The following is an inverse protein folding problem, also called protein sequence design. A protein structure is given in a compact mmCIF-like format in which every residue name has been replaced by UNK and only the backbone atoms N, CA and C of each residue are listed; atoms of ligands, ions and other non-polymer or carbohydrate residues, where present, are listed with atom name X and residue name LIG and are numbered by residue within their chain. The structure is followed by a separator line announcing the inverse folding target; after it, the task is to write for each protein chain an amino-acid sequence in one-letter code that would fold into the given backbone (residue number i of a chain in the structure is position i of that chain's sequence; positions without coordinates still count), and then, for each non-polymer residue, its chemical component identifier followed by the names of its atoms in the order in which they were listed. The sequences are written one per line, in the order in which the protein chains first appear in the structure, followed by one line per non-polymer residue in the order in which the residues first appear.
data_IF_169161749822
#
_entry.id   IF_169161749822
#
_cell.length_a   1.000
_cell.length_b   1.000
_cell.length_c   1.000
_cell.angle_alpha   90.00
_cell.angle_beta   90.00
_cell.angle_gamma   90.00
#
_symmetry.space_group_name_H-M   'P 1'
#
loop_
_entity.id
_entity.type
_entity.pdbx_description
1 polymer ?
#
# COMPACT_ATOMS: atom_id res chain seq x y z
N UNK A 1 4.28 9.82 -19.39
CA UNK A 1 3.76 10.10 -17.53
C UNK A 1 1.88 9.62 -18.31
N UNK A 2 2.20 9.51 -16.63
CA UNK A 2 -0.08 8.90 -16.42
C UNK A 2 -0.43 10.05 -15.96
N UNK A 3 -1.32 9.71 -16.80
CA UNK A 3 -2.30 11.74 -16.88
C UNK A 3 -2.92 11.57 -14.97
N UNK A 4 -3.62 12.55 -14.84
CA UNK A 4 -4.37 12.86 -13.47
C UNK A 4 -5.79 11.88 -13.28
N UNK A 5 -6.34 11.69 -14.35
CA UNK A 5 -7.68 10.82 -14.88
C UNK A 5 -7.43 9.23 -14.63
N UNK A 6 -6.22 9.17 -15.57
CA UNK A 6 -6.07 7.41 -15.22
C UNK A 6 -5.29 7.37 -13.29
N UNK A 7 -5.02 7.84 -12.66
CA UNK A 7 -4.46 7.57 -11.74
C UNK A 7 -5.50 7.71 -10.52
N UNK A 8 -6.50 8.19 -10.98
CA UNK A 8 -7.97 8.48 -9.92
C UNK A 8 -8.21 7.27 -10.37
N UNK A 9 -8.68 7.02 -11.81
CA UNK A 9 -9.59 5.49 -11.87
C UNK A 9 -8.82 4.68 -11.29
N UNK A 10 -7.34 4.73 -11.42
CA UNK A 10 -6.80 3.59 -10.66
C UNK A 10 -6.26 3.41 -9.19
N UNK A 11 -6.81 4.18 -8.66
CA UNK A 11 -6.27 4.21 -7.23
C UNK A 11 -6.98 3.14 -6.12
N UNK A 12 -7.94 3.20 -6.56
CA UNK A 12 -8.87 2.20 -5.90
C UNK A 12 -8.00 0.97 -5.93
N UNK A 13 -7.59 0.54 -7.34
CA UNK A 13 -7.15 -0.80 -7.52
C UNK A 13 -5.45 -0.57 -7.02
N UNK A 14 -4.82 0.29 -6.89
CA UNK A 14 -3.74 0.27 -6.05
C UNK A 14 -3.32 0.22 -4.89
N UNK A 15 -4.76 1.10 -4.13
CA UNK A 15 -4.93 0.50 -2.54
C UNK A 15 -4.95 -0.37 -2.33
N UNK A 16 -5.95 -1.59 -3.00
CA UNK A 16 -6.10 -2.80 -2.64
C UNK A 16 -5.12 -3.69 -3.54
N UNK A 17 -3.91 -3.16 -3.94
CA UNK A 17 -2.60 -4.06 -4.57
C UNK A 17 -2.94 -4.57 -5.77
N UNK A 18 -3.87 -4.69 -6.45
CA UNK A 18 -4.56 -5.39 -7.81
C UNK A 18 -3.54 -4.92 -9.41
N UNK A 19 -2.98 -4.43 -9.11
CA UNK A 19 -2.11 -3.17 -10.04
C UNK A 19 -0.43 -3.96 -10.11
N UNK A 20 -0.34 -3.79 -11.47
CA UNK A 20 1.04 -4.78 -11.95
C UNK A 20 2.37 -3.63 -11.35
N UNK A 21 3.97 -3.97 -11.14
CA UNK A 21 4.39 -3.01 -11.22
C UNK A 21 4.96 -2.18 -11.06
N UNK A 22 4.77 -1.84 -12.77
CA UNK A 22 5.18 -0.89 -13.79
C UNK A 22 4.08 0.44 -13.12
N UNK A 23 2.91 -0.18 -12.74
CA UNK A 23 1.70 0.73 -13.07
C UNK A 23 1.46 1.45 -11.93
N UNK A 24 2.54 0.77 -10.77
CA UNK A 24 2.57 0.99 -9.12
C UNK A 24 3.46 2.18 -9.31
N UNK A 25 4.75 1.72 -10.22
CA UNK A 25 5.87 3.30 -10.36
C UNK A 25 5.21 3.99 -10.60
N UNK A 26 4.78 3.96 -11.70
CA UNK A 26 3.73 5.37 -12.64
C UNK A 26 2.79 6.46 -11.72
N UNK A 27 2.15 5.70 -10.77
CA UNK A 27 1.38 6.12 -10.15
C UNK A 27 1.82 6.58 -8.67
N UNK A 28 3.00 6.15 -8.22
CA UNK A 28 3.80 6.74 -7.10
C UNK A 28 4.47 7.83 -7.45
N UNK A 29 5.39 7.90 -8.67
CA UNK A 29 5.93 8.96 -9.55
C UNK A 29 4.85 10.14 -9.51
N UNK A 30 3.51 10.00 -9.86
CA UNK A 30 2.55 10.84 -9.68
C UNK A 30 2.31 11.61 -8.84
N UNK A 31 2.06 10.88 -8.02
CA UNK A 31 1.62 11.20 -6.81
C UNK A 31 2.93 12.11 -5.61
N UNK A 32 4.00 12.03 -6.14
CA UNK A 32 4.98 12.65 -5.26
C UNK A 32 5.01 14.44 -6.13
N UNK A 33 4.13 14.51 -7.38
CA UNK A 33 4.57 16.08 -7.56
C UNK A 33 2.91 16.38 -8.28
N UNK A 34 2.32 15.72 -8.19
CA UNK A 34 0.32 16.17 -8.03
C UNK A 34 -0.49 16.44 -6.39
N UNK A 35 -0.43 17.26 -6.30
CA UNK A 35 -1.16 17.49 -4.87
C UNK A 35 -2.60 17.27 -5.38
N UNK A 36 -3.45 17.70 -6.05
CA UNK A 36 -4.88 17.40 -6.47
C UNK A 36 -5.12 15.93 -6.44
N UNK A 37 -4.30 14.63 -6.99
CA UNK A 37 -4.27 13.60 -6.52
C UNK A 37 -3.82 12.83 -5.50
N UNK A 38 -2.90 13.57 -4.56
CA UNK A 38 -2.58 13.27 -3.55
C UNK A 38 -3.58 13.46 -2.47
N UNK A 39 -4.34 14.22 -3.02
CA UNK A 39 -5.54 14.60 -1.81
C UNK A 39 -6.85 13.71 -1.91
N UNK A 40 -6.87 13.22 -3.38
CA UNK A 40 -8.09 12.43 -3.31
C UNK A 40 -7.24 10.80 -2.99
N UNK A 41 -6.14 10.43 -3.27
CA UNK A 41 -5.40 9.29 -2.39
C UNK A 41 -5.45 8.98 -0.98
N UNK A 42 -5.20 9.93 -0.22
CA UNK A 42 -5.03 10.39 1.05
C UNK A 42 -6.87 10.34 1.16
N UNK A 43 -7.79 11.23 0.87
CA UNK A 43 -9.36 11.06 1.31
C UNK A 43 -9.72 9.22 0.69
N UNK A 44 -9.36 8.76 0.06
CA UNK A 44 -9.88 7.34 -0.71
C UNK A 44 -9.25 6.22 0.54
N UNK A 45 -8.29 6.43 0.87
CA UNK A 45 -7.35 6.01 1.59
C UNK A 45 -8.26 6.04 3.46
N UNK A 46 -8.39 6.99 3.33
CA UNK A 46 -9.22 7.62 4.93
C UNK A 46 -10.32 7.23 5.31
N UNK A 47 -11.57 7.11 3.63
CA UNK A 47 -12.58 6.35 3.57
C UNK A 47 -12.55 5.02 4.42
N UNK A 48 -11.46 4.10 3.94
CA UNK A 48 -11.49 2.72 3.88
C UNK A 48 -10.96 2.44 5.53
N UNK A 49 -10.34 3.60 5.41
CA UNK A 49 -9.58 3.21 7.21
C UNK A 49 -11.01 3.26 8.50
N UNK A 50 -11.84 4.16 8.02
CA UNK A 50 -12.68 4.67 8.18
C UNK A 50 -14.18 3.42 8.60
N UNK A 51 -14.44 3.22 7.54
CA UNK A 51 -15.23 2.18 7.23
C UNK A 51 -14.85 0.38 7.63
N UNK A 52 -13.18 0.21 7.68
CA UNK A 52 -12.66 -1.02 8.42
C UNK A 52 -12.86 -1.19 9.76
N UNK A 53 -13.53 0.01 10.48
CA UNK A 53 -13.54 0.32 11.69
C UNK A 53 -12.59 0.53 11.93
N UNK A 54 -11.42 1.14 12.17
CA UNK A 54 -9.81 0.88 12.56
C UNK A 54 -9.24 -0.78 13.25
N UNK A 55 -10.14 -1.48 13.17
CA UNK A 55 -10.14 -2.71 14.19
C UNK A 55 -8.96 -3.51 13.07
N UNK A 56 -7.76 -3.57 13.43
CA UNK A 56 -6.85 -4.52 12.66
C UNK A 56 -7.29 -5.84 13.35
N UNK A 57 -7.72 -6.90 11.97
CA UNK A 57 -8.31 -8.27 12.37
C UNK A 57 -6.72 -8.58 13.11
N UNK A 58 -7.34 -9.41 14.04
CA UNK A 58 -6.17 -9.16 15.45
C UNK A 58 -5.46 -11.10 14.11
N UNK A 59 -4.39 -10.55 14.30
CA UNK A 59 -3.42 -11.32 13.02
C UNK A 59 -3.05 -12.45 14.31
N UNK A 60 -3.43 -13.90 13.63
CA UNK A 60 -3.22 -14.99 14.13
C UNK A 60 -2.00 -15.24 15.00
N UNK A 61 -1.79 -15.37 15.48
CA UNK A 61 -0.22 -16.51 16.27
C UNK A 61 0.48 -16.60 16.16
N UNK A 62 0.14 -18.01 14.76
CA UNK A 62 0.69 -18.53 14.30
C UNK A 62 1.17 -17.94 12.81
N UNK A 63 0.69 -16.95 12.49
CA UNK A 63 1.23 -16.36 11.11
C UNK A 63 2.30 -14.75 11.33
N UNK A 64 1.87 -14.66 12.80
CA UNK A 64 2.66 -13.41 13.73
C UNK A 64 3.80 -14.07 13.78
N UNK A 65 4.03 -15.70 14.87
CA UNK A 65 5.42 -16.20 14.78
C UNK A 65 6.46 -16.43 13.30
N UNK A 66 5.74 -16.94 12.38
CA UNK A 66 6.20 -17.23 11.41
C UNK A 66 6.64 -16.15 10.61
N UNK A 67 6.26 -14.61 10.90
CA UNK A 67 6.60 -13.50 10.53
C UNK A 67 7.96 -12.95 11.18
N UNK A 68 7.38 -13.27 12.37
CA UNK A 68 9.06 -13.24 13.41
C UNK A 68 10.44 -14.33 12.82
N UNK A 69 9.68 -15.38 12.11
CA UNK A 69 10.98 -15.97 12.66
C UNK A 69 11.72 -15.56 11.26
N UNK A 70 10.71 -15.34 9.89
CA UNK A 70 11.20 -15.09 8.41
C UNK A 70 12.08 -13.88 8.75
N UNK A 71 11.71 -13.18 9.21
CA UNK A 71 12.37 -11.55 9.49
C UNK A 71 13.83 -11.79 10.13
N UNK A 72 13.52 -12.63 11.42
CA UNK A 72 14.89 -12.58 12.40
C UNK A 72 16.05 -13.48 11.36
N UNK A 73 15.28 -14.72 10.60
CA UNK A 73 16.62 -15.24 9.56
C UNK A 73 16.92 -14.26 8.75
N UNK A 74 16.41 -13.68 8.22
CA UNK A 74 16.69 -12.70 6.93
C UNK A 74 17.73 -11.34 7.20
N UNK A 75 17.36 -10.96 8.81
CA UNK A 75 18.06 -10.12 9.28
C UNK A 75 19.62 -10.93 9.76
N UNK A 76 19.80 -12.18 10.38
CA UNK A 76 20.67 -12.68 10.88
C UNK A 76 21.83 -13.24 9.05
N UNK A 77 21.02 -13.38 8.25
CA UNK A 77 21.65 -13.57 6.70
C UNK A 77 22.07 -12.55 6.43
N UNK A 78 22.07 -11.11 6.94
CA UNK A 78 22.08 -9.53 6.51
C UNK A 78 23.69 -9.61 7.08
N UNK A 79 23.52 -9.61 8.19
CA UNK A 79 24.85 -8.93 9.23
C UNK A 79 25.72 -10.17 9.25
N UNK A 80 25.51 -10.86 8.65
CA UNK A 80 27.00 -12.37 8.41
C UNK A 80 27.18 -12.10 7.22
#
# INVERSE_FOLDING_TARGET
MLACKDVIKLISAYLDGEIDAETKRRIEDHLKGCRRCKVVFDSTRRTIELYCDGKPLPLPADVRERLHEALRRRWREKVN
#
